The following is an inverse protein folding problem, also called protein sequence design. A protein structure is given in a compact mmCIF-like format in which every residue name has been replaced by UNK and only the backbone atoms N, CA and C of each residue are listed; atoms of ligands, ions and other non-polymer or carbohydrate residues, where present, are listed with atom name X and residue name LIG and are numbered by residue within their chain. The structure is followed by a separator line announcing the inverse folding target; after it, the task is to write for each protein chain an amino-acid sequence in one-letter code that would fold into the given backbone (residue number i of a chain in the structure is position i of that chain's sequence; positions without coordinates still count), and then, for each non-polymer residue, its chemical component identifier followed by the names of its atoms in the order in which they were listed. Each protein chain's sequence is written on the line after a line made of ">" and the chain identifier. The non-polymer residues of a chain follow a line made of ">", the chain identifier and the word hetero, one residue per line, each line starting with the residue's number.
data_IF_878304525999
#
_entry.id   IF_878304525999
#
_cell.length_a   1.000
_cell.length_b   1.000
_cell.length_c   1.000
_cell.angle_alpha   90.00
_cell.angle_beta   90.00
_cell.angle_gamma   90.00
#
_symmetry.space_group_name_H-M   'P 1'
#
loop_
_entity.id
_entity.type
_entity.pdbx_description
1 polymer ?
#
# COMPACT_ATOMS: atom_id res chain seq x y z
N UNK A 1 -9.60 -6.45 -7.03
CA UNK A 1 -9.13 -7.10 -6.14
C UNK A 1 -8.56 -6.03 -5.30
N UNK A 2 -9.41 -5.47 -4.53
CA UNK A 2 -9.44 -3.70 -3.90
C UNK A 2 -8.52 -3.54 -2.77
N UNK A 3 -7.57 -4.68 -2.37
CA UNK A 3 -6.40 -4.52 -1.19
C UNK A 3 -4.96 -5.85 -1.21
N UNK A 4 -4.57 -5.72 -2.63
CA UNK A 4 -3.23 -6.67 -2.66
C UNK A 4 -2.49 -5.12 -2.44
N UNK A 5 -1.56 -5.57 -1.72
CA UNK A 5 0.03 -4.83 -1.43
C UNK A 5 0.46 -4.50 -2.69
N UNK A 6 0.81 -3.44 -2.91
CA UNK A 6 1.51 -2.62 -3.96
C UNK A 6 2.21 -1.56 -3.45
N UNK A 7 3.70 -1.98 -3.66
CA UNK A 7 4.36 -0.81 -2.94
C UNK A 7 5.49 -0.71 -4.86
N UNK A 8 5.15 1.30 -4.55
CA UNK A 8 6.06 1.72 -5.96
C UNK A 8 7.09 2.29 -5.70
N UNK A 9 8.25 1.87 -6.13
CA UNK A 9 9.58 1.57 -6.07
C UNK A 9 10.35 2.51 -6.92
N UNK A 10 10.46 3.67 -6.76
CA UNK A 10 10.89 4.20 -8.02
C UNK A 10 12.11 5.18 -7.87
N UNK A 11 12.80 6.05 -8.66
CA UNK A 11 13.70 7.07 -8.60
C UNK A 11 13.35 8.69 -9.13
N UNK A 12 11.74 8.53 -9.53
CA UNK A 12 11.27 9.14 -9.93
C UNK A 12 10.73 10.16 -9.06
N UNK A 13 10.81 11.43 -9.19
CA UNK A 13 10.80 11.96 -7.76
C UNK A 13 9.47 12.88 -8.43
N UNK A 14 8.46 13.92 -7.34
CA UNK A 14 7.46 14.69 -7.97
C UNK A 14 6.37 14.14 -7.39
N UNK A 15 5.12 15.24 -6.48
CA UNK A 15 4.15 15.30 -5.46
C UNK A 15 3.46 14.38 -6.55
N UNK A 16 3.21 15.04 -7.84
CA UNK A 16 1.99 14.52 -9.07
C UNK A 16 2.14 12.70 -9.13
N UNK A 17 3.91 11.86 -9.26
CA UNK A 17 4.37 10.62 -8.96
C UNK A 17 3.44 9.99 -7.89
N UNK A 18 3.74 10.70 -6.86
CA UNK A 18 2.88 9.78 -5.55
C UNK A 18 1.44 10.22 -5.56
N UNK A 19 1.09 11.40 -6.02
CA UNK A 19 -0.59 11.15 -6.17
C UNK A 19 -1.46 10.08 -7.32
N UNK A 20 -0.59 10.11 -8.58
CA UNK A 20 -0.82 9.30 -9.48
C UNK A 20 -0.68 7.72 -8.94
N UNK A 21 0.38 7.46 -8.40
CA UNK A 21 0.55 5.89 -7.59
C UNK A 21 -0.82 5.84 -7.19
N UNK A 22 -0.93 6.60 -5.80
CA UNK A 22 -2.03 6.55 -4.62
C UNK A 22 -3.55 6.17 -5.66
N UNK A 23 -3.93 7.31 -6.76
CA UNK A 23 -5.02 7.04 -7.36
C UNK A 23 -5.04 5.82 -7.88
N UNK A 24 -4.23 5.12 -8.67
CA UNK A 24 -3.71 4.14 -9.52
C UNK A 24 -3.51 2.88 -8.25
N UNK A 25 -3.59 2.81 -6.80
CA UNK A 25 -4.22 1.90 -6.09
C UNK A 25 -2.98 1.69 -5.24
N UNK A 26 -1.51 2.14 -5.43
CA UNK A 26 -0.62 1.70 -4.71
C UNK A 26 -0.69 1.95 -3.33
N UNK A 27 -0.24 1.14 -2.29
CA UNK A 27 -0.42 0.82 -1.18
C UNK A 27 0.48 1.59 -0.22
N UNK A 28 1.81 1.91 -0.82
CA UNK A 28 3.07 2.46 -0.31
C UNK A 28 3.86 3.10 -1.39
N UNK A 29 4.51 3.93 -0.82
CA UNK A 29 5.84 4.44 -2.35
C UNK A 29 7.31 4.25 -1.03
N UNK A 30 8.05 4.00 -2.04
CA UNK A 30 9.80 3.74 -1.57
C UNK A 30 10.56 4.68 -3.01
N UNK A 31 11.34 5.76 -2.56
CA UNK A 31 12.41 6.25 -3.21
C UNK A 31 13.37 5.72 -3.59
N UNK A 32 13.86 5.06 -4.51
CA UNK A 32 15.17 4.77 -4.81
C UNK A 32 16.43 5.94 -4.42
N UNK A 33 17.05 5.84 -3.66
CA UNK A 33 18.15 7.01 -3.50
C UNK A 33 19.56 6.14 -3.48
N UNK A 34 20.92 6.60 -4.12
CA UNK A 34 22.38 6.30 -3.77
C UNK A 34 22.32 5.22 -2.86
N UNK A 35 23.29 3.93 -3.13
CA UNK A 35 23.69 3.66 -1.37
C UNK A 35 22.39 1.98 -1.53
N UNK A 36 22.20 1.57 -0.45
CA UNK A 36 21.68 0.19 -0.26
C UNK A 36 20.62 0.27 1.00
N UNK A 37 20.64 1.30 1.60
CA UNK A 37 19.44 1.87 2.81
C UNK A 37 18.25 1.42 2.28
N UNK A 38 18.25 1.90 1.02
CA UNK A 38 16.65 2.11 0.38
C UNK A 38 16.03 0.18 0.30
N UNK A 39 16.97 -0.58 0.63
CA UNK A 39 16.84 -2.02 0.00
C UNK A 39 15.97 -2.36 1.46
N UNK A 40 16.67 -2.01 2.74
CA UNK A 40 16.30 -2.67 4.23
C UNK A 40 14.94 -1.60 4.72
N UNK A 41 14.78 -0.79 3.54
CA UNK A 41 13.45 0.11 3.74
C UNK A 41 12.44 -0.99 3.44
N UNK A 42 12.79 -1.30 2.25
CA UNK A 42 12.20 -1.65 1.06
C UNK A 42 11.96 -3.31 1.51
N UNK A 43 12.49 -4.47 2.01
CA UNK A 43 11.82 -5.28 2.80
C UNK A 43 11.24 -5.50 4.57
N UNK A 44 11.60 -4.18 4.78
CA UNK A 44 10.17 -3.61 5.74
C UNK A 44 9.01 -3.60 5.45
N UNK A 45 9.13 -2.79 4.56
CA UNK A 45 7.47 -2.34 3.79
C UNK A 45 7.16 -3.92 3.25
N UNK A 46 7.78 -4.41 2.47
CA UNK A 46 7.02 -5.49 1.69
C UNK A 46 6.62 -7.05 3.18
N UNK A 47 7.73 -7.09 4.57
CA UNK A 47 7.25 -7.87 5.79
C UNK A 47 6.02 -7.02 5.94
N UNK A 48 5.73 -6.13 6.20
CA UNK A 48 4.57 -5.55 7.02
C UNK A 48 3.43 -5.66 6.37
N UNK A 49 3.40 -5.25 4.78
CA UNK A 49 2.46 -5.64 4.03
C UNK A 49 2.03 -6.43 3.46
N UNK A 50 2.93 -7.46 3.65
CA UNK A 50 2.33 -8.89 3.27
C UNK A 50 1.92 -9.76 4.71
N UNK A 51 1.97 -9.22 5.94
CA UNK A 51 1.64 -9.54 7.17
C UNK A 51 0.54 -8.82 7.38
N UNK A 52 -0.21 -7.80 7.08
CA UNK A 52 -0.94 -6.85 7.27
C UNK A 52 -2.22 -7.96 6.41
N UNK A 53 -2.04 -8.25 4.92
CA UNK A 53 -2.43 -8.64 4.24
C UNK A 53 -3.25 -10.23 4.28
N UNK A 54 -2.32 -11.02 5.21
CA UNK A 54 -2.48 -12.23 5.86
C UNK A 54 -2.99 -12.46 6.61
N UNK A 55 -2.79 -11.94 7.69
CA UNK A 55 -4.31 -10.95 8.76
C UNK A 55 -5.43 -11.00 8.63
N UNK A 56 -5.10 -10.18 7.51
CA UNK A 56 -6.83 -9.21 6.83
C UNK A 56 -7.73 -10.85 6.42
N UNK A 57 -6.69 -11.71 5.56
CA UNK A 57 -7.34 -12.72 4.96
C UNK A 57 -7.95 -13.96 6.21
N UNK A 58 -6.66 -14.16 7.35
CA UNK A 58 -7.34 -14.96 8.25
C UNK A 58 -8.69 -14.50 9.68
N UNK A 59 -8.89 -13.14 8.90
CA UNK A 59 -10.15 -12.42 9.90
C UNK A 59 -11.41 -13.00 8.99
N UNK A 60 -11.16 -12.60 7.30
CA UNK A 60 -12.15 -12.60 6.59
C UNK A 60 -12.59 -14.17 6.29
N UNK A 61 -11.68 -15.20 6.72
CA UNK A 61 -11.56 -16.55 6.71
C UNK A 61 -12.66 -17.18 8.09
N UNK A 62 -12.44 -16.49 9.43
CA UNK A 62 -12.57 -16.52 10.44
C UNK A 62 -14.44 -15.98 9.99
N UNK A 63 -14.88 -15.25 9.17
CA UNK A 63 -16.16 -14.83 9.85
C UNK A 63 -15.84 -13.30 10.60
N UNK A 64 -14.93 -12.81 10.76
CA UNK A 64 -14.53 -11.96 11.96
C UNK A 64 -14.45 -10.43 11.42
N UNK A 65 -14.38 -10.62 9.82
CA UNK A 65 -14.36 -8.90 9.34
C UNK A 65 -15.99 -8.63 8.68
N UNK A 66 -16.37 -7.01 9.24
CA UNK A 66 -17.78 -7.34 8.50
C UNK A 66 -18.24 -7.40 7.01
N UNK A 67 -19.15 -7.49 6.42
CA UNK A 67 -19.42 -7.37 5.08
C UNK A 67 -19.02 -6.94 4.18
N UNK A 68 -18.95 -5.11 4.98
CA UNK A 68 -18.68 -3.85 3.88
C UNK A 68 -17.33 -3.55 4.26
N UNK A 69 -16.05 -4.72 4.67
CA UNK A 69 -14.53 -4.99 4.76
C UNK A 69 -13.81 -4.64 3.15
N UNK A 70 -13.08 -4.66 2.57
CA UNK A 70 -12.89 -3.14 3.53
C UNK A 70 -13.63 -1.89 3.26
N UNK A 71 -13.58 -1.30 4.38
CA UNK A 71 -14.16 -0.08 3.81
C UNK A 71 -14.53 1.27 3.10
N UNK A 72 -15.60 1.36 2.59
CA UNK A 72 -15.96 2.08 1.40
C UNK A 72 -15.19 3.47 1.53
N UNK A 73 -14.49 3.74 1.56
CA UNK A 73 -13.17 4.88 1.23
C UNK A 73 -11.67 4.65 1.97
N UNK A 74 -10.69 4.35 1.41
CA UNK A 74 -9.84 5.24 1.69
C UNK A 74 -8.95 5.97 0.62
N UNK A 75 -9.89 6.23 -0.22
CA UNK A 75 -9.45 7.49 -1.50
C UNK A 75 -9.98 8.96 -0.54
N UNK A 76 -9.60 9.84 0.19
CA UNK A 76 -9.49 10.64 0.54
C UNK A 76 -10.52 11.69 -0.74
N UNK A 77 -12.36 12.10 -0.58
CA UNK A 77 -12.56 13.04 -1.13
C UNK A 77 -11.64 14.40 -1.03
N UNK A 78 -10.72 14.61 -1.72
CA UNK A 78 -10.37 15.83 -1.97
C UNK A 78 -10.04 16.07 -3.26
N UNK A 79 -11.16 15.97 -4.68
CA UNK A 79 -11.14 16.52 -5.33
C UNK A 79 -11.88 18.02 -4.97
N UNK A 80 -11.29 18.91 -4.56
CA UNK A 80 -11.67 20.79 -4.65
C UNK A 80 -10.51 21.43 -4.67
#
# INVERSE_FOLDING_TARGET
>A
HPWFPFVLFTSVRGEKVIEAAMDAGATDYIRKETGTHHYTLLANRITLAVSRRRAIGRLQEAGALPPEWPPRRLRSDTDD
#
